data_IF_990788206886
#
_entry.id   IF_990788206886
#
_cell.length_a   1.000
_cell.length_b   1.000
_cell.length_c   1.000
_cell.angle_alpha   90.00
_cell.angle_beta   90.00
_cell.angle_gamma   90.00
#
_symmetry.space_group_name_H-M   'P 1'
#
loop_
_entity.id
_entity.type
_entity.pdbx_description
1 polymer ?
#
# COMPACT_ATOMS: atom_id res chain seq x y z
N UNK A 1 -1.00 2.96 -9.43
CA UNK A 1 -1.12 3.86 -9.72
C UNK A 1 -2.07 4.85 -9.99
N UNK A 2 -3.04 4.83 -10.83
CA UNK A 2 -4.34 5.45 -10.90
C UNK A 2 -4.38 6.43 -9.87
N UNK A 3 -4.46 5.50 -8.62
CA UNK A 3 -4.76 6.37 -7.24
C UNK A 3 -3.93 7.52 -7.38
N UNK A 4 -2.54 7.67 -7.38
CA UNK A 4 -2.26 8.67 -7.30
C UNK A 4 -1.21 9.75 -8.70
N UNK A 5 -2.21 9.32 -9.60
CA UNK A 5 -2.20 10.45 -11.05
C UNK A 5 -3.38 10.99 -10.32
N UNK A 6 -4.48 10.08 -10.04
CA UNK A 6 -5.91 11.37 -9.80
C UNK A 6 -5.64 12.15 -8.61
N UNK A 7 -4.40 11.77 -7.44
CA UNK A 7 -4.77 12.75 -6.55
C UNK A 7 -3.64 14.10 -7.33
N UNK A 8 -2.59 13.53 -8.09
CA UNK A 8 -1.82 14.50 -8.46
C UNK A 8 -2.51 15.14 -9.39
N UNK A 9 -3.75 15.29 -10.28
CA UNK A 9 -3.97 15.86 -10.85
C UNK A 9 -5.40 16.67 -9.88
N UNK A 10 -5.75 16.02 -8.89
CA UNK A 10 -6.65 16.90 -7.97
C UNK A 10 -5.72 18.09 -7.70
N UNK A 11 -4.70 17.69 -6.87
CA UNK A 11 -3.97 18.43 -6.22
C UNK A 11 -3.55 20.04 -7.08
N UNK A 12 -3.24 19.87 -8.61
CA UNK A 12 -2.80 20.30 -9.67
C UNK A 12 -4.01 21.10 -10.62
N UNK A 13 -5.27 21.01 -9.91
CA UNK A 13 -6.51 20.97 -11.10
C UNK A 13 -6.89 22.70 -10.70
N UNK A 14 -7.05 23.41 -12.09
CA UNK A 14 -8.26 24.06 -12.11
C UNK A 14 -9.55 24.14 -12.49
N UNK A 15 -9.94 23.11 -12.61
CA UNK A 15 -11.15 22.49 -12.77
C UNK A 15 -11.04 23.21 -14.23
N UNK A 16 -10.34 23.12 -14.91
CA UNK A 16 -10.78 23.76 -16.82
C UNK A 16 -10.19 21.94 -17.56
N UNK A 17 -10.94 21.40 -18.50
CA UNK A 17 -10.49 20.78 -19.44
C UNK A 17 -9.22 21.11 -20.16
N UNK A 18 -8.89 21.80 -20.28
CA UNK A 18 -7.45 22.12 -21.14
C UNK A 18 -6.19 21.68 -20.09
N UNK A 19 -6.64 22.14 -18.93
CA UNK A 19 -5.26 21.93 -17.56
C UNK A 19 -5.04 20.63 -17.37
N UNK A 20 -6.58 19.89 -17.53
CA UNK A 20 -6.66 18.95 -17.10
C UNK A 20 -5.97 17.84 -18.00
N UNK A 21 -5.56 18.24 -19.34
CA UNK A 21 -5.66 17.30 -20.53
C UNK A 21 -3.81 17.66 -20.38
N UNK A 22 -3.36 18.80 -20.29
CA UNK A 22 -1.88 19.01 -20.30
C UNK A 22 -1.30 18.75 -18.65
N UNK A 23 -1.79 18.91 -17.89
CA UNK A 23 -1.70 17.54 -16.69
C UNK A 23 -1.50 16.77 -16.60
N UNK A 24 -1.99 15.88 -17.28
CA UNK A 24 -2.13 14.52 -17.21
C UNK A 24 -0.90 13.55 -17.43
N UNK A 25 0.29 13.95 -18.64
CA UNK A 25 1.19 13.13 -19.06
C UNK A 25 2.08 13.56 -17.67
N UNK A 26 2.01 14.46 -17.11
CA UNK A 26 2.99 15.24 -15.69
C UNK A 26 2.37 13.83 -14.69
N UNK A 27 1.44 13.89 -14.58
CA UNK A 27 1.10 13.19 -13.81
C UNK A 27 1.41 11.53 -13.71
N UNK A 28 1.45 10.78 -15.24
CA UNK A 28 1.73 9.83 -15.29
C UNK A 28 3.08 9.61 -15.27
N UNK A 29 3.87 10.33 -15.61
CA UNK A 29 5.20 10.44 -14.95
C UNK A 29 5.64 10.16 -13.76
N UNK A 30 4.85 11.39 -13.08
CA UNK A 30 5.37 11.86 -11.57
C UNK A 30 4.97 10.12 -10.57
N UNK A 31 4.34 9.51 -11.54
CA UNK A 31 4.33 7.98 -10.77
C UNK A 31 5.24 6.84 -10.64
N UNK A 32 6.09 7.07 -9.65
CA UNK A 32 7.62 6.25 -9.11
C UNK A 32 7.08 4.88 -9.94
N UNK A 33 8.32 4.09 -10.24
CA UNK A 33 7.99 2.50 -10.89
C UNK A 33 8.09 1.84 -9.43
N UNK A 34 8.70 2.44 -8.43
CA UNK A 34 8.86 1.17 -7.31
C UNK A 34 7.04 1.09 -6.48
N UNK A 35 6.20 2.25 -7.18
CA UNK A 35 4.52 2.48 -6.66
C UNK A 35 3.83 1.77 -7.56
N UNK A 36 4.42 1.42 -8.61
CA UNK A 36 4.03 0.41 -9.53
C UNK A 36 3.92 -1.38 -9.33
N UNK A 37 4.86 -1.85 -8.29
CA UNK A 37 5.60 -2.72 -7.79
C UNK A 37 4.80 -3.40 -6.90
N UNK A 38 5.04 -2.00 -6.34
CA UNK A 38 4.11 -2.46 -4.74
C UNK A 38 2.92 -2.58 -4.64
N UNK A 39 2.05 -1.82 -5.83
CA UNK A 39 0.73 -2.39 -6.13
C UNK A 39 0.37 -4.19 -6.97
N UNK A 40 1.42 -4.35 -7.60
CA UNK A 40 2.11 -5.91 -8.29
C UNK A 40 2.37 -6.68 -7.04
N UNK A 41 3.20 -6.65 -6.30
CA UNK A 41 3.76 -7.51 -5.20
C UNK A 41 2.67 -7.49 -3.91
N UNK A 42 1.70 -6.45 -3.60
CA UNK A 42 0.72 -6.52 -3.16
C UNK A 42 -0.58 -7.23 -3.69
N UNK A 43 -0.79 -7.81 -4.98
CA UNK A 43 -1.98 -8.18 -5.75
C UNK A 43 -1.27 -9.67 -5.68
N UNK A 44 -0.36 -10.24 -5.68
CA UNK A 44 0.65 -11.24 -5.55
C UNK A 44 0.26 -12.16 -4.37
N UNK A 45 0.34 -11.09 -3.26
CA UNK A 45 0.48 -11.73 -1.53
C UNK A 45 -1.36 -11.95 -1.82
N UNK A 46 -2.08 -11.61 -2.11
CA UNK A 46 -3.44 -11.56 -2.10
C UNK A 46 -4.46 -12.77 -2.97
N UNK A 47 -3.65 -12.84 -4.19
CA UNK A 47 -3.71 -14.35 -4.62
C UNK A 47 -3.07 -15.44 -4.26
N UNK A 48 -2.30 -15.23 -3.70
CA UNK A 48 -1.43 -16.89 -3.14
C UNK A 48 -2.46 -16.50 -1.57
N UNK A 49 -2.71 -15.92 -0.93
CA UNK A 49 -3.56 -15.92 0.07
C UNK A 49 -5.22 -16.96 0.09
N UNK A 50 -5.83 -16.17 -1.05
CA UNK A 50 -6.68 -16.74 -1.68
C UNK A 50 -6.68 -18.23 -1.68
N UNK A 51 -5.49 -18.99 -2.91
CA UNK A 51 -4.58 -19.95 -3.10
C UNK A 51 -4.58 -20.97 -1.95
N UNK A 52 -4.26 -20.52 -1.11
CA UNK A 52 -3.98 -21.32 0.40
C UNK A 52 -5.57 -21.54 1.27
N UNK A 53 -6.74 -21.51 0.81
CA UNK A 53 -8.04 -21.37 0.91
C UNK A 53 -8.08 -20.63 2.08
N UNK A 54 -8.18 -19.66 2.17
CA UNK A 54 -7.99 -18.38 3.61
C UNK A 54 -9.73 -17.37 2.99
N UNK A 55 -10.25 -17.65 4.12
CA UNK A 55 -10.84 -16.29 3.63
C UNK A 55 -10.59 -15.36 4.32
N UNK A 56 -11.99 -13.91 3.68
CA UNK A 56 -11.25 -12.86 3.17
C UNK A 56 -10.64 -11.86 4.48
N UNK A 57 -11.00 -12.50 5.45
CA UNK A 57 -10.34 -11.20 6.66
C UNK A 57 -9.18 -12.03 7.16
N UNK A 58 -9.11 -13.49 6.68
CA UNK A 58 -7.98 -13.93 7.09
C UNK A 58 -6.26 -13.94 6.52
N UNK A 59 -7.17 -13.71 4.60
CA UNK A 59 -6.33 -13.20 3.27
C UNK A 59 -5.88 -11.69 3.92
N UNK A 60 -6.49 -11.17 4.53
CA UNK A 60 -6.54 -9.31 4.83
C UNK A 60 -5.17 -9.41 5.52
N UNK A 61 -5.47 -9.94 6.76
CA UNK A 61 -4.18 -10.35 8.03
C UNK A 61 -2.82 -10.74 7.39
N UNK A 62 -2.84 -11.79 6.27
CA UNK A 62 -1.27 -11.90 5.84
C UNK A 62 -0.79 -11.09 5.44
N UNK A 63 -1.63 -10.28 4.24
CA UNK A 63 -1.23 -9.50 3.13
C UNK A 63 -0.72 -8.54 3.88
N UNK A 64 -1.91 -8.13 5.35
CA UNK A 64 -1.57 -6.52 6.01
C UNK A 64 0.09 -6.80 6.63
N UNK A 65 0.46 -8.23 7.32
CA UNK A 65 1.83 -8.55 7.76
C UNK A 65 2.70 -8.12 6.94
N UNK A 66 2.97 -8.04 5.99
CA UNK A 66 4.22 -7.56 4.84
C UNK A 66 4.08 -5.88 4.28
N UNK A 67 2.96 -5.07 4.48
CA UNK A 67 2.71 -3.92 4.81
C UNK A 67 2.86 -3.34 5.90
N UNK A 68 2.94 -3.86 7.03
CA UNK A 68 2.55 -3.52 8.45
C UNK A 68 3.57 -3.48 9.02
N UNK A 69 4.30 -2.56 9.69
CA UNK A 69 5.54 -2.85 10.66
C UNK A 69 4.67 -3.45 12.06
N UNK A 70 5.44 -4.55 12.57
CA UNK A 70 5.18 -5.24 13.49
C UNK A 70 5.14 -4.86 14.86
N UNK A 71 6.36 -4.23 14.76
CA UNK A 71 6.89 -3.43 15.99
C UNK A 71 7.29 -1.89 15.45
N UNK A 72 7.14 -0.87 16.59
CA UNK A 72 7.68 -0.06 16.47
C UNK A 72 8.88 0.17 16.01
N UNK A 73 10.08 -0.53 16.82
CA UNK A 73 11.60 -0.74 16.43
C UNK A 73 12.11 -1.88 16.00
N UNK A 74 13.21 -2.39 15.12
CA UNK A 74 13.46 -3.53 15.37
C UNK A 74 13.91 -4.22 16.29
N UNK A 75 14.86 -3.26 17.06
CA UNK A 75 15.26 -3.52 18.62
C UNK A 75 14.45 -3.98 19.57
N UNK A 76 13.21 -3.58 19.67
CA UNK A 76 12.26 -2.90 20.86
C UNK A 76 10.92 -4.22 20.65
N UNK A 77 10.74 -5.00 21.43
CA UNK A 77 9.77 -5.88 21.49
C UNK A 77 8.50 -5.09 22.54
N UNK A 78 7.16 -5.08 22.34
CA UNK A 78 6.48 -4.27 22.92
C UNK A 78 6.28 -5.11 24.43
N UNK A 79 6.13 -4.33 25.12
CA UNK A 79 5.79 -4.36 26.75
C UNK A 79 5.11 -5.22 27.00
N UNK A 80 3.90 -5.31 26.45
CA UNK A 80 2.94 -6.11 25.96
C UNK A 80 3.31 -7.83 26.17
N UNK A 81 4.18 -7.76 25.43
CA UNK A 81 4.80 -8.55 24.89
C UNK A 81 5.39 -10.08 25.73
N UNK A 82 6.91 -8.65 26.32
CA UNK A 82 7.89 -8.69 27.11
C UNK A 82 7.30 -9.48 28.28
N UNK A 83 5.94 -8.78 29.41
CA UNK A 83 5.74 -9.53 30.59
C UNK A 83 4.81 -10.63 30.03
N UNK A 84 4.56 -11.40 28.65
CA UNK A 84 4.50 -12.93 28.71
C UNK A 84 5.14 -13.59 29.11
N UNK A 85 6.60 -13.64 29.24
CA UNK A 85 7.80 -13.92 28.71
C UNK A 85 8.06 -13.87 30.31
N UNK A 86 7.89 -13.27 31.60
CA UNK A 86 8.17 -12.87 33.04
C UNK A 86 7.33 -13.90 34.13
N UNK A 87 6.51 -14.66 33.02
CA UNK A 87 5.74 -15.69 33.85
C UNK A 87 5.85 -17.20 34.01
#
# INVERSE_FOLDING_TARGET
FWGEVKKYLRDNCDYTFPTLQANLPIALASVRLSTIQKWEHRMIRWMDAYRSGLGAKEAQNQVRAFSSKKYKSHRRIPETLARQFDS
#
